data_IF_471635515301
#
_entry.id   IF_471635515301
#
_cell.length_a   1.000
_cell.length_b   1.000
_cell.length_c   1.000
_cell.angle_alpha   90.00
_cell.angle_beta   90.00
_cell.angle_gamma   90.00
#
_symmetry.space_group_name_H-M   'P 1'
#
loop_
_entity.id
_entity.type
_entity.pdbx_description
1 polymer ?
#
# COMPACT_ATOMS: atom_id res chain seq x y z
N UNK A 1 -1.77 33.60 -12.82
CA UNK A 1 -1.86 32.72 -13.20
C UNK A 1 -1.62 31.48 -11.28
N UNK A 2 -2.38 30.61 -12.02
CA UNK A 2 -2.08 29.47 -10.01
C UNK A 2 -1.47 28.54 -10.97
N UNK A 3 -0.49 27.85 -10.42
CA UNK A 3 0.98 27.21 -10.64
C UNK A 3 1.22 25.89 -9.91
N UNK A 4 1.25 24.83 -9.71
CA UNK A 4 0.94 23.61 -9.53
C UNK A 4 2.31 22.90 -8.98
N UNK A 5 3.56 23.37 -7.87
CA UNK A 5 4.17 22.45 -8.27
C UNK A 5 4.43 20.81 -8.25
N UNK A 6 5.38 20.03 -9.31
CA UNK A 6 5.06 18.68 -9.07
C UNK A 6 6.76 18.40 -9.34
N UNK A 7 7.44 16.95 -8.75
CA UNK A 7 8.44 17.23 -8.96
C UNK A 7 8.13 15.55 -9.94
N UNK A 8 9.33 15.77 -10.77
CA UNK A 8 9.39 14.50 -11.27
C UNK A 8 10.68 13.89 -11.21
N UNK A 9 10.01 13.04 -10.76
CA UNK A 9 10.95 11.64 -9.88
C UNK A 9 10.86 10.40 -10.21
N UNK A 10 12.06 9.53 -10.47
CA UNK A 10 11.99 7.81 -10.42
C UNK A 10 10.77 7.31 -9.99
N UNK A 11 10.49 6.63 -10.60
CA UNK A 11 8.76 5.89 -10.60
C UNK A 11 8.98 5.22 -9.41
N UNK A 12 10.34 4.63 -8.86
CA UNK A 12 11.19 3.77 -7.42
C UNK A 12 11.49 4.79 -6.22
N UNK A 13 11.33 6.12 -6.32
CA UNK A 13 11.19 7.30 -5.46
C UNK A 13 9.77 7.46 -4.70
N UNK A 14 9.66 7.57 -3.69
CA UNK A 14 8.17 7.64 -2.81
C UNK A 14 9.20 9.44 -1.84
N UNK A 15 8.82 10.48 -2.91
CA UNK A 15 8.78 11.43 -2.10
C UNK A 15 7.65 12.30 -1.17
N UNK A 16 8.27 12.76 -0.02
CA UNK A 16 6.99 13.89 0.37
C UNK A 16 7.99 14.70 0.57
N UNK A 17 6.96 16.10 1.12
CA UNK A 17 6.84 17.46 1.08
C UNK A 17 6.94 17.77 2.97
N UNK A 18 8.39 17.73 3.26
CA UNK A 18 8.72 18.13 4.39
C UNK A 18 8.44 19.28 5.05
N UNK A 19 8.82 20.39 4.13
CA UNK A 19 8.18 21.71 4.66
C UNK A 19 7.98 22.62 3.12
N UNK A 20 7.31 23.11 3.42
CA UNK A 20 6.55 23.99 2.80
C UNK A 20 5.59 25.45 3.15
N UNK A 21 6.29 26.49 2.94
CA UNK A 21 5.43 27.99 3.34
C UNK A 21 4.83 28.24 2.88
N UNK A 22 3.97 27.57 1.29
CA UNK A 22 2.60 27.90 0.41
C UNK A 22 2.23 26.65 0.16
N UNK A 23 1.03 26.74 -0.15
CA UNK A 23 0.12 25.99 -1.24
C UNK A 23 0.43 25.51 -2.39
N UNK A 24 1.15 24.33 -2.30
CA UNK A 24 2.13 24.16 -3.33
C UNK A 24 1.17 23.39 -4.52
N UNK A 25 0.02 23.53 -4.49
CA UNK A 25 -0.96 22.99 -5.06
C UNK A 25 -1.67 24.35 -6.13
N UNK A 26 -1.46 25.38 -5.40
CA UNK A 26 -2.07 26.90 -5.93
C UNK A 26 -1.26 28.18 -5.62
N UNK A 27 0.04 27.01 -6.08
CA UNK A 27 0.71 28.76 -6.24
C UNK A 27 0.38 30.07 -7.05
N UNK A 28 0.15 31.08 -6.42
CA UNK A 28 0.15 32.52 -7.25
C UNK A 28 1.32 33.33 -6.72
N UNK A 29 2.58 33.72 -7.98
CA UNK A 29 3.32 34.09 -7.80
C UNK A 29 3.28 35.97 -7.67
N UNK A 30 1.68 36.50 -7.72
CA UNK A 30 1.44 38.09 -7.44
C UNK A 30 1.22 37.84 -5.99
N UNK A 31 1.40 36.42 -4.76
CA UNK A 31 0.60 36.84 -3.53
C UNK A 31 1.64 36.51 -2.89
N UNK A 32 3.15 36.49 -3.47
CA UNK A 32 4.21 36.38 -2.34
C UNK A 32 4.63 37.76 -2.25
N UNK A 33 3.99 38.91 -2.42
CA UNK A 33 4.40 40.10 -1.64
C UNK A 33 5.95 40.45 -2.67
N UNK A 34 6.83 41.05 -1.27
CA UNK A 34 8.04 41.36 -1.50
C UNK A 34 9.08 39.99 -1.61
N UNK A 35 8.48 38.71 -1.60
CA UNK A 35 9.55 37.65 -1.41
C UNK A 35 9.39 37.38 -2.80
N UNK A 36 10.98 37.08 -3.58
CA UNK A 36 11.55 36.71 -4.98
C UNK A 36 11.56 35.25 -4.93
N UNK A 37 11.40 34.60 -4.08
CA UNK A 37 11.90 33.20 -4.19
C UNK A 37 10.83 32.04 -3.33
N UNK A 38 10.30 31.56 -3.42
CA UNK A 38 9.26 30.29 -2.65
C UNK A 38 10.24 28.98 -2.97
N UNK A 39 10.40 28.74 -1.57
CA UNK A 39 11.41 27.40 -1.33
C UNK A 39 9.80 25.77 -0.77
N UNK A 40 10.54 24.96 -0.97
CA UNK A 40 9.60 23.62 -0.26
C UNK A 40 10.97 22.57 -0.51
N UNK A 41 10.84 22.19 0.17
CA UNK A 41 11.78 20.94 0.51
C UNK A 41 10.84 19.52 0.62
N UNK A 42 11.55 18.64 -0.27
CA UNK A 42 11.28 17.33 -0.25
C UNK A 42 12.19 16.13 0.11
N UNK A 43 11.46 14.91 0.82
CA UNK A 43 12.43 13.96 1.06
C UNK A 43 11.95 12.95 0.33
N UNK A 44 13.13 11.96 -0.06
CA UNK A 44 12.94 10.84 -0.64
C UNK A 44 12.94 9.72 0.44
N UNK A 45 11.25 9.65 0.82
CA UNK A 45 10.86 8.86 2.05
C UNK A 45 11.78 7.57 2.33
N UNK A 46 11.24 6.79 0.94
CA UNK A 46 11.15 5.40 0.94
C UNK A 46 12.07 5.26 -0.18
N UNK A 47 12.61 4.12 -0.96
CA UNK A 47 12.41 3.51 -2.59
C UNK A 47 11.79 2.09 -2.17
N UNK A 48 11.26 2.03 -3.89
CA UNK A 48 10.00 0.97 -3.72
C UNK A 48 10.58 -0.31 -4.11
N UNK A 49 10.64 -1.52 -3.19
CA UNK A 49 10.76 -2.89 -3.75
C UNK A 49 9.19 -3.27 -4.32
N UNK A 50 9.01 -3.60 -5.69
CA UNK A 50 8.37 -3.84 -6.16
C UNK A 50 8.34 -5.17 -6.91
N UNK A 51 7.54 -6.07 -7.89
CA UNK A 51 7.84 -7.12 -8.28
C UNK A 51 6.27 -8.15 -8.63
N UNK A 52 6.49 -9.39 -8.95
CA UNK A 52 5.38 -9.62 -9.96
C UNK A 52 5.47 -11.76 -9.19
N UNK A 53 4.05 -11.32 -8.56
CA UNK A 53 4.19 -13.06 -8.22
C UNK A 53 3.58 -14.15 -8.91
N UNK A 54 3.72 -15.33 -9.39
CA UNK A 54 3.04 -15.94 -9.72
C UNK A 54 3.11 -17.13 -9.31
N UNK A 55 1.46 -17.73 -9.12
CA UNK A 55 1.73 -19.07 -8.74
C UNK A 55 2.24 -20.01 -9.56
N UNK A 56 3.18 -20.97 -9.58
CA UNK A 56 3.73 -21.98 -10.31
C UNK A 56 2.05 -22.95 -10.89
N UNK A 57 1.60 -23.20 -10.19
CA UNK A 57 0.82 -24.50 -9.94
C UNK A 57 -0.43 -23.92 -11.53
N UNK A 58 -1.33 -22.26 -11.07
CA UNK A 58 -2.05 -22.49 -11.98
C UNK A 58 -1.46 -21.22 -13.34
N UNK A 59 -0.39 -20.68 -12.85
CA UNK A 59 0.28 -19.52 -13.75
C UNK A 59 -0.62 -18.04 -13.86
N UNK A 60 -1.21 -18.32 -12.64
CA UNK A 60 -2.62 -17.29 -12.45
C UNK A 60 -1.79 -16.33 -10.86
N UNK A 61 -1.77 -14.91 -11.10
CA UNK A 61 -1.61 -14.48 -9.78
C UNK A 61 -2.06 -14.46 -8.74
N UNK A 62 -1.57 -14.75 -7.86
CA UNK A 62 -2.68 -15.44 -6.40
C UNK A 62 -3.06 -13.64 -5.97
N UNK A 63 -4.18 -13.39 -6.45
CA UNK A 63 -4.67 -12.15 -6.18
C UNK A 63 -5.06 -12.08 -4.76
N UNK A 64 -4.83 -11.35 -3.70
CA UNK A 64 -5.31 -10.60 -2.28
C UNK A 64 -4.00 -11.70 -1.54
N UNK A 65 -2.92 -12.43 -1.82
CA UNK A 65 -1.75 -12.98 -1.48
C UNK A 65 -1.15 -11.48 -0.37
N UNK A 66 -0.99 -11.99 0.53
CA UNK A 66 -0.34 -10.61 1.68
C UNK A 66 1.10 -11.06 2.06
N UNK A 67 1.27 -10.51 1.54
CA UNK A 67 3.01 -10.10 2.10
C UNK A 67 3.65 -9.04 2.94
N UNK A 68 4.72 -9.64 3.93
CA UNK A 68 5.55 -9.03 4.85
C UNK A 68 6.80 -8.62 4.40
N UNK A 69 7.17 -7.02 5.18
CA UNK A 69 8.81 -7.18 4.50
C UNK A 69 9.16 -6.78 5.79
N UNK A 70 10.43 -7.06 6.00
CA UNK A 70 10.82 -6.68 7.37
C UNK A 70 12.99 -7.22 7.43
N UNK A 71 13.32 -7.01 8.60
CA UNK A 71 14.76 -7.81 8.82
C UNK A 71 14.15 -8.77 9.88
N UNK A 72 15.50 -9.54 9.53
CA UNK A 72 15.73 -10.76 11.25
C UNK A 72 14.96 -9.95 12.44
N UNK A 73 15.15 -8.81 12.99
CA UNK A 73 15.01 -8.06 14.45
C UNK A 73 13.65 -7.76 14.28
N UNK A 74 13.24 -7.08 13.02
CA UNK A 74 11.92 -6.89 13.16
C UNK A 74 10.98 -7.57 11.88
N UNK A 75 10.23 -8.77 11.88
CA UNK A 75 9.61 -9.65 11.03
C UNK A 75 8.60 -8.80 10.33
N UNK A 76 8.59 -7.88 10.47
CA UNK A 76 6.70 -7.37 10.15
C UNK A 76 7.08 -5.98 10.24
N UNK A 77 7.80 -4.97 9.17
CA UNK A 77 7.55 -3.72 9.17
C UNK A 77 6.83 -2.38 8.31
N UNK A 78 6.52 -3.43 6.68
CA UNK A 78 5.69 -3.24 6.22
C UNK A 78 4.96 -4.61 5.52
N UNK A 79 3.38 -4.24 4.87
CA UNK A 79 2.93 -5.07 4.33
C UNK A 79 2.12 -4.66 3.06
N UNK A 80 1.78 -5.60 2.12
CA UNK A 80 1.03 -5.43 0.99
C UNK A 80 0.25 -6.22 0.66
N UNK A 81 -0.60 -6.14 -0.41
CA UNK A 81 -1.40 -7.36 -1.13
C UNK A 81 -0.78 -7.52 -2.41
N UNK A 82 -0.84 -8.35 -2.98
CA UNK A 82 -0.70 -8.94 -4.37
C UNK A 82 -1.97 -8.71 -5.05
N UNK A 83 -1.88 -7.84 -6.27
CA UNK A 83 -3.01 -7.68 -7.00
C UNK A 83 -2.81 -8.50 -8.22
N UNK A 84 -4.25 -8.86 -8.72
CA UNK A 84 -4.47 -9.87 -9.94
C UNK A 84 -4.17 -9.18 -11.34
N UNK A 85 -3.72 -7.89 -11.07
CA UNK A 85 -3.28 -7.31 -12.66
C UNK A 85 -1.39 -7.55 -12.59
N UNK A 86 -0.68 -8.22 -13.60
CA UNK A 86 0.76 -8.93 -13.64
C UNK A 86 1.30 -9.46 -11.68
N UNK A 87 0.01 -9.61 -10.80
CA UNK A 87 0.67 -10.22 -9.52
C UNK A 87 1.83 -9.11 -9.71
N UNK A 88 1.11 -7.66 -9.72
CA UNK A 88 1.50 -6.56 -9.21
C UNK A 88 1.67 -6.52 -7.37
N UNK A 89 2.41 -6.10 -6.83
CA UNK A 89 3.04 -5.94 -5.30
C UNK A 89 3.78 -4.76 -5.36
N UNK A 90 3.83 -3.65 -4.26
CA UNK A 90 4.86 -3.04 -3.81
C UNK A 90 4.82 -2.64 -2.20
N UNK A 91 6.24 -2.49 -1.85
CA UNK A 91 6.59 -2.79 -0.39
C UNK A 91 7.95 -1.12 -0.74
N UNK A 92 7.45 -0.45 0.71
CA UNK A 92 8.66 0.66 0.98
C UNK A 92 9.35 0.02 1.64
N UNK A 93 10.89 0.59 0.91
CA UNK A 93 12.35 0.05 2.10
C UNK A 93 13.36 1.42 1.65
N UNK A 94 13.89 1.40 2.99
CA UNK A 94 15.31 2.03 2.64
C UNK A 94 16.67 0.76 2.31
N UNK A 95 17.56 1.57 1.86
CA UNK A 95 18.28 0.59 1.37
C UNK A 95 18.40 -0.01 2.66
N UNK A 96 19.43 -1.69 2.49
CA UNK A 96 19.50 -2.73 3.16
C UNK A 96 19.06 -3.66 2.77
N UNK A 97 19.05 -4.93 3.63
CA UNK A 97 18.46 -6.33 3.21
C UNK A 97 17.23 -6.31 4.19
N UNK A 98 16.44 -7.14 3.55
CA UNK A 98 15.17 -7.26 3.94
C UNK A 98 14.52 -8.70 3.66
N UNK A 99 13.61 -9.26 4.53
CA UNK A 99 13.24 -10.47 4.12
C UNK A 99 11.77 -10.26 3.62
N UNK A 100 11.60 -10.89 2.68
CA UNK A 100 9.64 -10.95 1.97
C UNK A 100 9.47 -12.02 2.75
N UNK A 101 8.37 -12.39 3.00
CA UNK A 101 7.54 -13.41 3.51
C UNK A 101 6.17 -13.23 3.09
N UNK A 102 5.11 -14.59 3.61
CA UNK A 102 3.85 -14.74 3.18
C UNK A 102 3.37 -14.09 4.86
N UNK A 103 2.52 -13.05 4.88
CA UNK A 103 1.64 -13.00 6.38
C UNK A 103 1.13 -13.86 7.17
N UNK A 104 0.81 -14.65 8.22
CA UNK A 104 0.76 -15.83 8.88
C UNK A 104 -1.08 -15.24 9.08
N UNK A 105 -1.15 -16.89 8.68
CA UNK A 105 -2.91 -16.97 8.14
C UNK A 105 -2.80 -17.32 7.44
N UNK A 106 -4.24 -16.91 6.37
CA UNK A 106 -4.73 -17.54 5.21
C UNK A 106 -3.55 -17.68 3.59
N UNK A 107 -2.41 -16.85 3.63
CA UNK A 107 -1.71 -16.62 2.83
C UNK A 107 -0.97 -17.73 3.17
N UNK A 108 0.01 -17.74 4.21
CA UNK A 108 0.77 -18.73 4.54
C UNK A 108 0.48 -20.31 4.48
N UNK A 109 -1.05 -20.54 4.74
CA UNK A 109 -1.59 -21.81 5.25
C UNK A 109 -1.92 -22.02 3.86
N UNK A 110 -1.89 -21.33 3.01
CA UNK A 110 -2.64 -22.08 1.60
C UNK A 110 -1.09 -21.89 0.85
N UNK A 111 -1.04 -21.15 0.57
CA UNK A 111 0.78 -20.83 0.07
C UNK A 111 2.02 -21.21 0.32
N UNK A 112 3.02 -21.75 -0.35
CA UNK A 112 4.21 -21.72 0.24
C UNK A 112 5.27 -20.68 -1.21
N UNK A 113 6.71 -19.95 -0.38
CA UNK A 113 7.11 -19.39 -1.48
C UNK A 113 8.33 -20.48 -1.78
N UNK A 114 8.24 -20.68 -3.49
CA UNK A 114 9.51 -21.37 -4.08
C UNK A 114 10.32 -20.58 -4.68
N UNK A 115 11.46 -21.23 -4.62
CA UNK A 115 12.60 -20.68 -5.24
C UNK A 115 13.65 -21.81 -5.62
N UNK A 116 14.81 -21.67 -6.66
CA UNK A 116 15.46 -22.24 -7.22
C UNK A 116 17.11 -21.61 -7.27
N UNK A 117 18.01 -22.61 -7.13
CA UNK A 117 19.64 -22.05 -6.92
C UNK A 117 19.84 -21.01 -7.59
N UNK A 118 19.22 -20.60 -9.14
CA UNK A 118 19.70 -19.44 -10.02
C UNK A 118 18.66 -18.25 -9.32
N UNK A 119 17.66 -18.16 -8.86
CA UNK A 119 16.88 -16.88 -8.50
C UNK A 119 17.38 -17.08 -7.28
N UNK A 120 17.85 -17.95 -6.02
CA UNK A 120 18.46 -17.41 -4.81
C UNK A 120 20.20 -16.69 -5.22
N UNK A 121 20.92 -16.87 -6.22
CA UNK A 121 22.00 -16.49 -7.10
C UNK A 121 21.97 -14.94 -7.57
N UNK A 122 20.35 -14.95 -8.13
CA UNK A 122 20.70 -13.35 -8.49
C UNK A 122 19.41 -12.48 -7.15
N UNK A 123 18.83 -12.80 -6.36
CA UNK A 123 18.97 -12.54 -5.36
C UNK A 123 17.46 -11.90 -5.71
N UNK A 124 16.96 -13.23 -6.24
CA UNK A 124 15.48 -12.75 -7.15
C UNK A 124 15.30 -11.48 -8.08
N UNK A 125 16.82 -10.94 -8.45
CA UNK A 125 15.83 -9.85 -8.99
C UNK A 125 16.03 -10.05 -10.67
N UNK A 126 14.58 -9.36 -10.78
CA UNK A 126 14.30 -9.35 -12.28
C UNK A 126 15.41 -8.69 -13.25
N UNK A 127 16.14 -7.72 -12.69
CA UNK A 127 16.70 -7.32 -13.34
C UNK A 127 18.31 -8.11 -13.40
N UNK A 128 18.54 -8.82 -12.35
CA UNK A 128 20.04 -10.09 -12.74
C UNK A 128 19.66 -10.86 -13.92
N UNK A 129 18.32 -11.63 -13.57
CA UNK A 129 17.85 -12.29 -14.07
C UNK A 129 18.03 -12.25 -15.49
N UNK A 130 17.04 -10.75 -16.38
CA UNK A 130 17.28 -10.22 -17.68
C UNK A 130 18.78 -9.91 -18.52
N UNK A 131 19.87 -9.55 -17.42
CA UNK A 131 21.03 -8.74 -17.49
C UNK A 131 21.71 -10.02 -18.89
N UNK A 132 21.56 -11.03 -18.59
CA UNK A 132 21.96 -12.36 -20.18
C UNK A 132 21.17 -12.53 -21.69
N UNK A 133 19.83 -11.75 -21.56
CA UNK A 133 19.28 -12.06 -22.67
C UNK A 133 18.73 -13.30 -22.60
N UNK A 134 18.99 -14.44 -22.13
CA UNK A 134 18.25 -15.71 -21.84
C UNK A 134 17.12 -16.04 -20.82
N UNK A 135 15.62 -15.94 -21.10
CA UNK A 135 14.62 -16.44 -20.34
C UNK A 135 14.96 -17.33 -19.37
N UNK A 136 15.31 -17.17 -18.48
CA UNK A 136 15.45 -18.27 -17.50
C UNK A 136 14.28 -19.54 -17.19
N UNK A 137 14.39 -20.23 -18.22
CA UNK A 137 13.68 -21.65 -18.06
C UNK A 137 13.88 -22.05 -16.45
N UNK A 138 13.05 -21.84 -15.76
CA UNK A 138 13.10 -22.71 -14.73
C UNK A 138 12.34 -23.49 -14.78
N UNK A 139 12.50 -24.60 -14.29
CA UNK A 139 11.98 -26.45 -14.69
C UNK A 139 11.18 -26.16 -13.08
N UNK A 140 9.58 -26.55 -13.31
CA UNK A 140 8.91 -26.58 -11.96
C UNK A 140 9.74 -27.44 -10.77
N UNK A 141 10.52 -28.75 -11.39
CA UNK A 141 11.18 -29.96 -10.57
C UNK A 141 12.54 -29.26 -9.69
N UNK A 142 13.20 -28.05 -9.86
CA UNK A 142 14.56 -27.53 -9.59
C UNK A 142 13.77 -26.68 -7.79
N UNK A 143 12.15 -26.37 -8.11
CA UNK A 143 11.98 -25.17 -7.31
C UNK A 143 11.46 -26.29 -5.90
N UNK A 144 12.30 -25.43 -4.98
CA UNK A 144 12.06 -25.71 -3.34
C UNK A 144 11.76 -24.79 -2.97
N UNK A 145 10.55 -25.42 -1.72
CA UNK A 145 9.97 -24.62 -0.68
C UNK A 145 11.29 -23.53 -0.12
N UNK A 146 10.67 -22.12 0.21
CA UNK A 146 11.63 -21.37 1.41
C UNK A 146 10.63 -20.80 2.07
N UNK A 147 11.21 -20.29 3.43
CA UNK A 147 9.78 -19.27 4.34
C UNK A 147 10.03 -17.52 3.85
N UNK A 148 11.42 -17.08 3.57
CA UNK A 148 11.11 -15.66 3.57
C UNK A 148 12.48 -15.76 1.88
N UNK A 149 12.28 -14.23 1.02
CA UNK A 149 13.21 -14.24 0.27
C UNK A 149 14.17 -12.90 1.15
N UNK A 150 15.56 -13.16 0.90
CA UNK A 150 16.18 -11.84 0.98
C UNK A 150 16.51 -11.08 -0.68
N UNK A 151 15.77 -9.76 -0.22
CA UNK A 151 15.72 -8.63 -1.15
C UNK A 151 17.18 -7.62 -0.59
N UNK A 152 17.55 -7.16 -1.55
CA UNK A 152 18.25 -6.09 -1.60
C UNK A 152 18.55 -4.89 -1.68
N UNK A 153 18.06 -3.99 -1.10
CA UNK A 153 17.75 -2.47 -1.95
C UNK A 153 19.10 -1.65 -1.88
N UNK A 154 19.75 -1.83 -2.96
CA UNK A 154 21.15 -1.12 -3.27
C UNK A 154 21.36 -0.22 -4.47
N UNK A 155 20.35 0.08 -4.90
CA UNK A 155 20.08 0.87 -6.02
C UNK A 155 19.35 2.15 -5.97
N UNK A 156 19.19 3.71 -6.01
CA UNK A 156 17.92 4.20 -5.87
C UNK A 156 16.99 3.74 -7.20
N UNK A 157 17.10 3.13 -8.28
CA UNK A 157 16.31 2.18 -9.45
C UNK A 157 15.19 1.68 -8.48
N UNK A 158 15.32 1.25 -7.23
CA UNK A 158 14.62 0.38 -6.95
C UNK A 158 14.85 -1.08 -6.86
N UNK A 159 14.22 -1.69 -6.57
CA UNK A 159 14.38 -3.63 -6.63
C UNK A 159 13.00 -3.87 -7.42
N UNK A 160 13.00 -5.17 -7.92
CA UNK A 160 12.26 -5.83 -9.34
C UNK A 160 11.92 -7.03 -9.03
N UNK A 161 11.55 -7.36 -7.78
CA UNK A 161 11.48 -8.82 -7.55
C UNK A 161 10.77 -9.82 -8.65
N UNK A 162 10.83 -11.18 -8.65
CA UNK A 162 10.22 -12.25 -9.77
C UNK A 162 9.79 -13.22 -7.55
N UNK A 163 8.76 -12.82 -7.80
CA UNK A 163 7.92 -13.91 -6.16
C UNK A 163 7.47 -15.60 -7.24
N UNK A 164 8.04 -16.60 -6.66
CA UNK A 164 7.24 -17.62 -7.17
C UNK A 164 6.44 -18.57 -6.15
N UNK A 165 5.20 -18.14 -6.37
CA UNK A 165 4.43 -19.10 -5.31
C UNK A 165 4.02 -20.58 -5.51
N UNK A 166 3.62 -21.30 -4.40
CA UNK A 166 2.66 -22.25 -4.51
C UNK A 166 1.75 -22.35 -4.02
N UNK A 167 0.29 -23.14 -4.39
CA UNK A 167 -0.36 -23.86 -3.62
C UNK A 167 0.25 -24.75 -2.40
N UNK A 168 -0.04 -25.26 -1.09
CA UNK A 168 0.05 -26.28 -0.15
C UNK A 168 -0.44 -27.47 -0.97
N UNK A 169 -0.14 -28.51 -0.90
CA UNK A 169 -0.89 -30.13 -1.31
C UNK A 169 -2.27 -29.87 -0.52
N UNK A 170 -3.84 -30.10 -0.99
CA UNK A 170 -4.84 -30.31 -0.73
C UNK A 170 -5.10 -29.50 -0.36
N UNK A 171 -4.60 -28.16 -0.47
CA UNK A 171 -4.92 -26.60 -0.83
C UNK A 171 -5.59 -25.75 -2.19
N UNK A 172 -5.39 -26.65 -3.31
CA UNK A 172 -5.59 -26.57 -4.93
C UNK A 172 -6.94 -25.65 -4.99
N UNK A 173 -7.98 -26.14 -4.15
CA UNK A 173 -9.33 -25.41 -4.62
C UNK A 173 -9.60 -23.92 -3.28
N UNK A 174 -8.41 -23.89 -2.51
CA UNK A 174 -8.51 -23.25 -1.52
C UNK A 174 -8.59 -21.29 -2.19
N UNK A 175 -9.45 -20.51 -1.85
CA UNK A 175 -9.16 -19.12 -2.47
C UNK A 175 -8.86 -18.14 -1.20
N UNK A 176 -7.98 -17.25 -1.30
CA UNK A 176 -7.52 -16.27 -0.14
C UNK A 176 -9.04 -15.06 -0.48
N UNK A 177 -9.62 -14.82 -1.75
CA UNK A 177 -10.77 -13.86 -1.47
C UNK A 177 -12.15 -15.15 -0.75
N UNK A 178 -12.59 -14.59 -0.43
CA UNK A 178 -14.23 -15.24 0.24
C UNK A 178 -14.99 -15.19 -1.16
N UNK A 179 -15.01 -16.50 -2.09
CA UNK A 179 -16.10 -16.54 -2.75
C UNK A 179 -17.70 -15.93 -2.22
N UNK A 180 -18.24 -14.87 -2.24
CA UNK A 180 -19.93 -14.69 -2.02
C UNK A 180 -20.66 -16.06 -2.71
N UNK A 181 -20.57 -17.02 -2.81
CA UNK A 181 -21.14 -18.37 -4.00
C UNK A 181 -21.23 -19.32 -3.24
N UNK A 182 -21.33 -18.97 -1.84
CA UNK A 182 -21.76 -20.24 -1.17
C UNK A 182 -22.72 -19.96 -0.14
N UNK A 183 -23.97 -18.79 -0.61
CA UNK A 183 -25.08 -18.69 0.12
C UNK A 183 -26.69 -18.65 -0.83
N UNK A 184 -26.68 -19.78 -1.62
CA UNK A 184 -27.57 -20.13 -2.85
C UNK A 184 -28.12 -21.71 -1.80
N UNK A 185 -28.88 -21.46 -0.54
CA UNK A 185 -29.45 -22.40 -0.06
C UNK A 185 -30.32 -21.61 1.48
N UNK A 186 -32.13 -22.06 0.76
CA UNK A 186 -33.09 -21.47 1.27
C UNK A 186 -33.05 -20.11 1.96
N UNK A 187 -33.64 -19.17 1.24
CA UNK A 187 -34.53 -18.46 2.21
C UNK A 187 -34.34 -17.37 3.60
N UNK A 188 -34.05 -16.04 3.16
CA UNK A 188 -34.67 -14.89 4.31
C UNK A 188 -34.25 -13.94 3.24
N UNK A 189 -35.22 -12.69 3.13
CA UNK A 189 -35.02 -11.44 2.45
C UNK A 189 -34.19 -10.74 3.64
N UNK A 190 -33.14 -10.47 3.59
CA UNK A 190 -32.60 -9.29 3.71
C UNK A 190 -31.47 -8.44 3.58
N UNK A 191 -31.72 -7.23 2.92
CA UNK A 191 -30.21 -6.25 2.39
C UNK A 191 -29.25 -6.68 1.62
N UNK A 192 -29.20 -6.21 0.41
CA UNK A 192 -28.60 -6.25 -0.36
C UNK A 192 -27.00 -5.31 -0.17
N UNK A 193 -25.97 -4.83 0.68
CA UNK A 193 -25.25 -4.09 0.77
C UNK A 193 -23.86 -5.20 0.75
N UNK A 194 -23.05 -4.73 0.25
CA UNK A 194 -21.38 -4.24 0.23
C UNK A 194 -20.71 -5.35 1.29
N UNK A 195 -21.23 -6.32 1.64
CA UNK A 195 -20.32 -6.43 2.87
C UNK A 195 -19.14 -7.78 2.88
N UNK A 196 -19.07 -8.22 1.51
CA UNK A 196 -17.86 -9.08 0.96
C UNK A 196 -16.53 -8.31 1.07
N UNK A 197 -15.97 -6.89 0.65
CA UNK A 197 -15.16 -6.49 0.65
C UNK A 197 -14.47 -5.94 1.65
N UNK A 198 -15.29 -5.33 2.81
CA UNK A 198 -15.48 -4.66 4.23
C UNK A 198 -15.08 -5.57 5.44
N UNK A 199 -15.51 -7.00 5.20
CA UNK A 199 -15.20 -8.06 5.72
C UNK A 199 -13.91 -8.24 5.84
N UNK A 200 -13.48 -8.53 4.77
CA UNK A 200 -11.24 -8.44 4.24
C UNK A 200 -10.78 -7.63 4.84
N UNK A 201 -11.19 -5.83 4.56
CA UNK A 201 -10.52 -4.81 5.04
C UNK A 201 -10.14 -4.68 6.51
N UNK A 202 -11.60 -5.18 7.53
CA UNK A 202 -11.34 -4.92 9.07
C UNK A 202 -10.08 -5.99 9.53
N UNK A 203 -9.86 -7.59 8.93
CA UNK A 203 -8.95 -8.19 9.40
C UNK A 203 -7.22 -7.70 8.72
N UNK A 204 -7.31 -6.75 7.95
CA UNK A 204 -6.22 -6.37 7.32
C UNK A 204 -5.76 -4.94 8.28
N UNK A 205 -6.86 -3.87 8.62
CA UNK A 205 -5.92 -3.01 9.39
C UNK A 205 -5.96 -3.45 10.85
N UNK A 206 -6.60 -4.73 11.52
CA UNK A 206 -6.08 -5.28 12.59
C UNK A 206 -4.57 -5.52 12.42
N UNK A 207 -3.62 -6.31 11.93
CA UNK A 207 -2.75 -7.13 11.49
C UNK A 207 -1.44 -6.20 11.53
N UNK A 208 -1.49 -4.88 11.47
CA UNK A 208 -0.86 -3.54 11.92
C UNK A 208 -0.51 -3.30 13.49
N UNK A 209 0.28 -4.52 14.41
CA UNK A 209 0.77 -4.15 15.97
C UNK A 209 0.29 -5.23 16.70
N UNK A 210 0.75 -5.92 17.28
CA UNK A 210 0.90 -6.72 18.72
C UNK A 210 -0.13 -6.19 19.47
N UNK A 211 -1.41 -5.97 19.69
CA UNK A 211 -2.27 -6.12 21.15
C UNK A 211 -3.20 -7.19 20.27
N UNK A 212 -3.15 -8.73 20.96
CA UNK A 212 -4.34 -9.52 21.30
C UNK A 212 -5.20 -9.26 21.90
N UNK A 213 -6.82 -8.39 21.38
CA UNK A 213 -7.54 -8.32 21.85
C UNK A 213 -9.14 -8.22 20.89
N UNK A 214 -9.42 -10.38 20.77
CA UNK A 214 -10.34 -9.85 19.77
C UNK A 214 -11.38 -9.55 20.82
N UNK A 215 -12.03 -8.66 20.15
CA UNK A 215 -13.45 -7.81 20.91
C UNK A 215 -13.69 -6.38 20.75
N UNK A 216 -12.37 -5.99 20.63
CA UNK A 216 -12.26 -4.35 20.73
C UNK A 216 -12.67 -3.27 19.45
N UNK A 217 -12.68 -3.71 17.68
CA UNK A 217 -12.63 -2.94 17.08
C UNK A 217 -14.21 -3.23 15.82
N UNK A 218 -14.83 -3.71 16.42
CA UNK A 218 -16.27 -3.54 16.27
C UNK A 218 -17.14 -2.25 16.90
N UNK A 219 -16.55 -1.35 17.54
CA UNK A 219 -17.12 -0.51 17.72
C UNK A 219 -16.05 0.79 16.95
N UNK A 220 -15.29 0.59 16.55
CA UNK A 220 -14.68 1.63 15.88
C UNK A 220 -15.31 2.10 14.24
N UNK A 221 -15.49 3.52 14.26
CA UNK A 221 -15.95 3.84 12.79
C UNK A 221 -15.01 4.43 12.02
N UNK A 222 -14.27 3.77 11.13
CA UNK A 222 -13.16 3.91 10.05
C UNK A 222 -13.71 5.17 8.81
N UNK A 223 -12.92 5.96 8.85
CA UNK A 223 -13.42 7.29 7.22
C UNK A 223 -12.37 7.25 6.77
N UNK A 224 -11.96 7.19 5.65
CA UNK A 224 -10.94 6.98 4.50
C UNK A 224 -11.44 9.04 4.32
N UNK A 225 -9.94 9.41 3.99
CA UNK A 225 -10.15 10.94 3.46
C UNK A 225 -8.94 11.23 2.69
N UNK A 226 -9.19 12.59 1.77
CA UNK A 226 -7.79 13.15 1.31
C UNK A 226 -8.32 14.14 0.90
N UNK A 227 -7.09 15.48 0.88
CA UNK A 227 -7.55 16.45 0.59
C UNK A 227 -6.65 17.01 -0.07
N UNK A 228 -5.93 18.64 -0.77
CA UNK A 228 -5.69 18.75 -1.93
C UNK A 228 -5.44 20.40 -1.82
N UNK A 229 -4.22 21.11 -1.52
CA UNK A 229 -4.84 22.37 -0.95
C UNK A 229 -5.39 22.53 0.48
N UNK A 230 -4.43 23.72 0.59
CA UNK A 230 -5.22 24.30 2.37
C UNK A 230 -6.63 24.37 2.50
N UNK A 231 -7.14 24.89 1.31
CA UNK A 231 -8.76 25.16 1.67
C UNK A 231 -9.59 23.96 1.71
N UNK A 232 -9.09 22.88 1.31
CA UNK A 232 -9.53 21.65 0.86
C UNK A 232 -9.32 21.09 2.71
N UNK A 233 -8.26 21.15 2.87
CA UNK A 233 -7.66 20.82 4.76
C UNK A 233 -8.39 21.16 5.04
N UNK A 234 -8.78 22.71 5.49
CA UNK A 234 -9.52 23.10 6.41
C UNK A 234 -11.08 22.80 6.34
N UNK A 235 -11.27 22.16 4.97
CA UNK A 235 -13.07 21.81 5.44
C UNK A 235 -12.61 20.33 5.80
N UNK A 236 -11.81 19.56 5.48
CA UNK A 236 -11.30 18.17 5.92
C UNK A 236 -11.36 18.10 7.96
N UNK A 237 -10.85 19.64 8.20
CA UNK A 237 -10.81 19.67 9.81
C UNK A 237 -12.32 19.76 9.96
N UNK A 238 -12.91 20.24 9.89
CA UNK A 238 -14.42 20.86 9.63
C UNK A 238 -15.28 19.49 9.47
N UNK A 239 -14.44 18.59 8.42
CA UNK A 239 -15.57 17.35 8.28
C UNK A 239 -15.26 16.41 9.29
N UNK A 240 -14.07 16.30 10.14
CA UNK A 240 -13.37 15.30 11.14
C UNK A 240 -14.35 16.09 12.55
N UNK A 241 -14.17 17.14 12.53
CA UNK A 241 -14.92 17.37 13.98
C UNK A 241 -16.29 17.65 14.02
N UNK A 242 -16.81 17.24 12.98
CA UNK A 242 -18.46 17.22 12.42
C UNK A 242 -18.74 15.97 12.67
N UNK A 243 -18.02 14.77 12.09
CA UNK A 243 -18.52 13.48 12.53
C UNK A 243 -18.10 13.10 14.56
N UNK A 244 -16.66 13.67 14.48
CA UNK A 244 -16.92 13.48 16.18
C UNK A 244 -18.04 13.63 16.85
N UNK A 245 -18.25 15.28 16.70
CA UNK A 245 -19.35 15.73 17.53
C UNK A 245 -20.87 14.66 17.61
N UNK A 246 -21.32 14.09 16.61
CA UNK A 246 -22.24 13.55 15.98
C UNK A 246 -22.33 11.75 16.66
N UNK A 247 -21.05 11.28 16.99
CA UNK A 247 -20.71 10.11 17.37
C UNK A 247 -20.54 9.86 18.45
N UNK A 248 -20.59 8.90 19.02
CA UNK A 248 -20.11 8.30 20.68
C UNK A 248 -19.17 7.24 20.46
N UNK A 249 -19.03 6.30 18.98
CA UNK A 249 -18.08 5.48 18.99
C UNK A 249 -16.82 5.96 18.40
N UNK A 250 -15.80 5.28 18.79
CA UNK A 250 -14.14 5.73 18.59
C UNK A 250 -14.48 6.02 16.86
N UNK A 251 -13.41 6.52 16.92
CA UNK A 251 -13.26 7.37 15.25
C UNK A 251 -12.20 7.10 14.86
N UNK A 252 -11.59 6.20 13.84
CA UNK A 252 -10.14 6.42 12.93
C UNK A 252 -10.08 6.84 11.52
N UNK A 253 -9.59 8.11 11.65
CA UNK A 253 -9.37 8.66 10.21
C UNK A 253 -8.14 8.12 9.36
N UNK A 254 -8.57 7.59 8.23
CA UNK A 254 -7.41 7.06 7.53
C UNK A 254 -7.52 8.01 6.09
N UNK A 255 -5.78 8.64 6.32
CA UNK A 255 -5.69 9.89 5.39
C UNK A 255 -4.73 9.82 4.07
N UNK A 256 -4.74 9.94 2.98
CA UNK A 256 -3.69 9.87 2.11
C UNK A 256 -2.63 10.96 2.05
N UNK A 257 -1.79 10.36 2.76
CA UNK A 257 -0.43 11.13 2.47
C UNK A 257 0.19 12.45 1.52
N UNK A 258 -0.22 11.35 0.25
CA UNK A 258 0.54 11.97 -0.78
C UNK A 258 0.12 13.12 -1.19
N UNK A 259 -1.02 14.19 -0.78
CA UNK A 259 -1.65 14.98 -0.71
C UNK A 259 -1.76 16.21 -0.09
N UNK A 260 -1.67 15.48 1.04
CA UNK A 260 -1.71 16.52 2.63
C UNK A 260 -0.48 17.09 2.62
N UNK A 261 -0.38 18.77 2.49
CA UNK A 261 0.80 19.44 2.96
C UNK A 261 1.58 19.35 4.39
N UNK A 262 2.87 19.76 4.27
CA UNK A 262 3.35 19.19 5.85
C UNK A 262 2.74 19.98 7.21
N UNK A 263 1.88 21.09 6.80
CA UNK A 263 1.39 21.99 7.91
C UNK A 263 0.21 21.45 8.31
N UNK A 264 -0.64 20.87 7.44
CA UNK A 264 -1.85 19.64 8.22
C UNK A 264 -1.21 18.35 8.98
N UNK A 265 -0.32 17.45 7.95
CA UNK A 265 0.09 16.72 8.46
C UNK A 265 1.12 17.07 10.30
N UNK A 266 1.81 17.81 10.24
CA UNK A 266 2.21 18.67 11.67
C UNK A 266 1.14 18.42 12.88
N UNK A 267 0.24 19.09 12.22
CA UNK A 267 -0.80 19.76 12.92
C UNK A 267 -1.33 18.49 13.62
N UNK A 268 -2.01 17.33 12.90
CA UNK A 268 -2.43 16.05 13.16
C UNK A 268 -2.58 15.56 14.59
N UNK A 269 -0.99 15.73 15.15
CA UNK A 269 -0.54 14.75 16.34
C UNK A 269 -1.80 16.01 17.79
N UNK A 270 -1.65 16.98 17.67
CA UNK A 270 -2.41 18.46 18.24
C UNK A 270 -3.88 17.65 18.12
N UNK A 271 -4.35 18.40 16.92
CA UNK A 271 -5.64 17.92 16.44
C UNK A 271 -6.69 16.58 16.80
N UNK A 272 -5.67 15.50 17.27
CA UNK A 272 -6.45 13.93 17.60
C UNK A 272 -5.82 14.11 19.03
N UNK A 273 -5.16 14.03 19.98
CA UNK A 273 -5.05 14.64 21.16
C UNK A 273 -6.19 15.45 21.87
N UNK A 274 -6.64 16.79 21.22
CA UNK A 274 -7.94 17.59 21.38
C UNK A 274 -9.15 17.17 21.42
N UNK A 275 -9.65 16.29 20.24
CA UNK A 275 -10.30 15.88 19.83
C UNK A 275 -10.96 14.15 20.26
N UNK A 276 -9.96 13.91 20.36
CA UNK A 276 -9.86 12.22 20.65
C UNK A 276 -10.61 11.75 19.73
N UNK A 277 -9.35 11.81 18.90
CA UNK A 277 -9.79 10.11 17.58
C UNK A 277 -8.43 9.96 17.20
N UNK A 278 -8.38 8.48 16.32
CA UNK A 278 -7.13 7.86 15.84
C UNK A 278 -6.80 7.94 14.48
N UNK A 279 -5.84 8.45 13.60
CA UNK A 279 -5.50 8.14 12.68
C UNK A 279 -4.40 7.51 11.94
N UNK A 280 -4.66 7.37 10.59
CA UNK A 280 -3.39 6.73 9.74
C UNK A 280 -3.28 7.16 8.97
N UNK A 281 -1.92 7.41 8.74
CA UNK A 281 -1.24 7.83 7.24
C UNK A 281 -1.15 6.91 6.20
N UNK A 282 -1.70 6.51 5.10
CA UNK A 282 -1.63 5.95 4.06
C UNK A 282 -1.16 6.65 2.52
N UNK A 283 -0.17 5.86 2.43
CA UNK A 283 0.21 5.84 0.82
C UNK A 283 0.99 5.12 -0.07
N UNK A 284 0.54 5.31 -1.10
CA UNK A 284 0.55 4.48 -2.49
C UNK A 284 1.39 5.15 -3.46
N UNK A 285 2.30 4.42 -3.97
CA UNK A 285 2.63 5.13 -5.49
C UNK A 285 1.64 4.34 -6.66
N UNK A 286 1.78 5.36 -7.54
CA UNK A 286 0.95 4.53 -8.81
C UNK A 286 1.80 4.06 -10.09
N UNK A 287 1.26 2.25 -9.76
CA UNK A 287 2.11 1.32 -10.37
C UNK A 287 2.29 1.57 -11.95
N UNK A 288 3.66 1.45 -12.23
CA UNK A 288 4.66 1.58 -13.52
C UNK A 288 3.80 1.38 -14.79
N UNK A 289 2.87 -0.23 -14.88
CA UNK A 289 1.92 -0.62 -15.86
C UNK A 289 0.73 -0.02 -16.16
N UNK A 290 0.15 0.84 -15.14
CA UNK A 290 -1.38 1.46 -15.28
C UNK A 290 -0.98 2.78 -15.86
N UNK A 291 -1.50 3.50 -16.57
CA UNK A 291 -1.90 4.52 -17.26
C UNK A 291 -1.81 5.89 -16.52
N UNK A 292 -0.83 6.56 -16.25
CA UNK A 292 -0.71 7.35 -15.44
C UNK A 292 -1.47 8.31 -16.02
N UNK A 293 -2.15 9.59 -14.89
CA UNK A 293 -2.94 11.02 -15.90
C UNK A 293 -1.76 12.00 -15.62
N UNK A 294 -2.06 12.97 -16.12
CA UNK A 294 -1.29 14.11 -16.05
C UNK A 294 -1.50 15.01 -15.02
N UNK A 295 -3.35 15.74 -15.35
CA UNK A 295 -4.41 16.59 -14.13
C UNK A 295 -4.21 16.15 -12.99
N UNK A 296 -3.60 16.88 -12.00
CA UNK A 296 -3.43 16.23 -10.58
C UNK A 296 -4.84 16.18 -9.95
N UNK A 297 -6.17 16.31 -10.30
CA UNK A 297 -7.51 16.18 -9.70
C UNK A 297 -8.08 14.90 -10.65
N UNK A 298 -7.13 14.22 -11.77
CA UNK A 298 -7.74 12.66 -11.98
C UNK A 298 -6.44 11.69 -11.48
N UNK A 299 -5.73 12.33 -11.33
CA UNK A 299 -4.87 11.18 -10.34
C UNK A 299 -5.61 11.10 -8.93
N UNK A 300 -5.98 12.43 -8.33
CA UNK A 300 -6.58 12.08 -7.03
C UNK A 300 -8.02 11.27 -7.10
N UNK A 301 -8.45 11.31 -8.33
CA UNK A 301 -9.81 10.36 -8.34
C UNK A 301 -9.42 9.52 -8.89
N UNK A 302 -8.74 8.68 -9.59
CA UNK A 302 -7.82 7.36 -9.59
C UNK A 302 -7.51 6.88 -7.97
N UNK A 303 -7.07 7.74 -7.31
CA UNK A 303 -6.62 7.24 -5.87
C UNK A 303 -7.96 7.04 -4.68
N UNK A 304 -8.93 7.76 -5.34
CA UNK A 304 -10.06 7.14 -4.71
C UNK A 304 -11.03 5.92 -5.06
N UNK A 305 -10.36 5.40 -5.97
CA UNK A 305 -10.99 4.20 -6.73
C UNK A 305 -10.26 2.73 -6.96
N UNK A 306 -9.42 3.34 -6.85
CA UNK A 306 -8.28 1.62 -7.72
C UNK A 306 -7.43 1.41 -7.02
N UNK A 307 -7.23 2.75 -5.89
CA UNK A 307 -6.21 1.55 -4.89
C UNK A 307 -6.76 1.30 -3.32
N UNK A 308 -8.12 0.99 -3.14
CA UNK A 308 -8.28 1.23 -1.97
C UNK A 308 -8.14 -0.31 -1.19
N UNK A 309 -8.14 -1.47 -2.07
CA UNK A 309 -7.21 -2.52 -1.68
C UNK A 309 -6.23 -2.91 -1.67
N UNK A 310 -5.15 -2.13 -1.60
CA UNK A 310 -3.89 -2.12 -1.54
C UNK A 310 -2.97 -1.12 -0.27
#
# INVERSE_FOLDING_TARGET
>A
QVLTLHVDAPEAWLLECTEAAYDMDNIRLAELGDRRTLSASYELASLLITGRCEDVGSHIPPNGLQLLLGTPATPHVTDTLVMSNLGYFQLKAAPGVWDLALAPGPSSEIFTIKTATPLLAAGHSTRALGAGGRKLAIRPEELFPTRALRVTMSDFSGEHVLLLTQKRPGKEGASLLVDDKSANGAGAESDRGTSGMMGSMSKWWSSGGVDDVGGADDNTVHIFSLASGHLYERFLKIMMQSVLEKTQRRVKFWLLKNFLSPAFIGALPALSNALGFEYGLVQYQWPTWLHKQTEKQRIIWGYKILFLDV
#
